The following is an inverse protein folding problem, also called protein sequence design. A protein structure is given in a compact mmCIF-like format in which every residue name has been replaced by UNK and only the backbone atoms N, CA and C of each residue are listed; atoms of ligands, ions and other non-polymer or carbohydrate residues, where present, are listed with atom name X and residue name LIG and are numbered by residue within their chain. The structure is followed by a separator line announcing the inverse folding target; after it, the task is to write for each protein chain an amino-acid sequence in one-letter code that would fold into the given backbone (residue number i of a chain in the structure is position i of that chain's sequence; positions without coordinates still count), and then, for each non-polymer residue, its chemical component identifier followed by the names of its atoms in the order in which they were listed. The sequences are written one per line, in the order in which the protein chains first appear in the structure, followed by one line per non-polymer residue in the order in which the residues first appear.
data_IF_519378124719
#
_entry.id   IF_519378124719
#
_cell.length_a   1.000
_cell.length_b   1.000
_cell.length_c   1.000
_cell.angle_alpha   90.00
_cell.angle_beta   90.00
_cell.angle_gamma   90.00
#
_symmetry.space_group_name_H-M   'P 1'
#
loop_
_entity.id
_entity.type
_entity.pdbx_description
1 polymer ?
#
# COMPACT_ATOMS: atom_id res chain seq x y z
N UNK A 1 -46.00 73.27 5.08
CA UNK A 1 -45.54 72.09 5.94
C UNK A 1 -45.27 70.73 5.72
N UNK A 2 -43.92 70.56 4.64
CA UNK A 2 -43.93 68.75 3.91
C UNK A 2 -42.94 68.36 4.91
N UNK A 3 -43.32 67.47 5.56
CA UNK A 3 -42.31 66.68 6.25
C UNK A 3 -41.58 65.43 4.99
N UNK A 4 -40.59 65.36 5.20
CA UNK A 4 -39.38 64.16 4.16
C UNK A 4 -39.08 63.35 5.22
N UNK A 5 -40.06 62.56 4.87
CA UNK A 5 -39.12 60.95 5.77
C UNK A 5 -37.88 60.59 4.93
N UNK A 6 -37.27 59.91 5.41
CA UNK A 6 -35.99 59.51 5.06
C UNK A 6 -35.91 57.95 4.45
N UNK A 7 -35.20 57.92 3.27
CA UNK A 7 -35.01 56.36 2.45
C UNK A 7 -34.10 56.17 3.00
N UNK A 8 -34.16 55.48 4.22
CA UNK A 8 -32.68 54.90 4.95
C UNK A 8 -32.94 53.62 5.84
N UNK A 9 -33.77 52.56 5.28
CA UNK A 9 -34.37 51.31 5.68
C UNK A 9 -34.49 50.01 4.75
N UNK A 10 -33.42 50.09 3.28
CA UNK A 10 -34.00 48.99 2.78
C UNK A 10 -32.12 48.45 1.96
N UNK A 11 -31.53 48.72 2.70
CA UNK A 11 -30.38 47.83 2.38
C UNK A 11 -29.58 46.91 3.44
N UNK A 12 -30.00 46.72 4.76
CA UNK A 12 -30.02 45.63 5.80
C UNK A 12 -30.30 44.51 5.18
N UNK A 13 -31.13 43.68 3.95
CA UNK A 13 -31.37 42.67 4.00
C UNK A 13 -30.88 41.73 2.94
N UNK A 14 -29.48 41.61 2.43
CA UNK A 14 -28.88 41.50 1.84
C UNK A 14 -27.46 40.61 1.58
N UNK A 15 -27.01 40.53 3.10
CA UNK A 15 -25.75 40.00 3.62
C UNK A 15 -25.73 38.61 4.39
N UNK A 16 -26.50 37.94 4.26
CA UNK A 16 -26.62 36.50 4.82
C UNK A 16 -26.92 35.57 4.26
N UNK A 17 -25.73 35.14 2.82
CA UNK A 17 -26.27 33.96 2.42
C UNK A 17 -24.56 33.62 1.43
N UNK A 18 -23.74 33.97 2.58
CA UNK A 18 -22.48 33.62 2.26
C UNK A 18 -22.01 32.63 3.15
N UNK A 19 -22.85 31.27 3.50
CA UNK A 19 -21.59 30.41 4.58
C UNK A 19 -20.57 30.07 3.26
N UNK A 20 -19.59 30.51 4.16
CA UNK A 20 -18.39 29.60 3.40
C UNK A 20 -18.56 28.24 3.39
N UNK A 21 -18.95 28.03 2.40
CA UNK A 21 -19.03 25.51 2.25
C UNK A 21 -17.75 25.30 3.05
N UNK A 22 -18.13 24.35 4.20
CA UNK A 22 -17.03 23.77 5.09
C UNK A 22 -16.96 22.91 4.21
N UNK A 23 -15.19 23.71 4.12
CA UNK A 23 -14.15 23.57 3.22
C UNK A 23 -13.68 22.04 4.12
N UNK A 24 -13.61 20.99 3.52
CA UNK A 24 -13.40 19.94 4.27
C UNK A 24 -12.00 19.78 4.43
N UNK A 25 -11.44 19.84 5.79
CA UNK A 25 -10.54 19.64 6.60
C UNK A 25 -9.27 18.91 5.56
N UNK A 26 -8.62 19.17 4.62
CA UNK A 26 -7.14 18.66 4.35
C UNK A 26 -6.58 18.34 6.05
N UNK A 27 -6.55 17.12 6.77
CA UNK A 27 -5.78 17.06 8.17
C UNK A 27 -4.59 15.92 7.48
N UNK A 28 -3.80 17.05 8.14
CA UNK A 28 -1.56 16.14 8.05
C UNK A 28 -2.42 15.10 8.65
N UNK A 29 -1.70 14.03 8.95
CA UNK A 29 -1.72 12.61 8.96
C UNK A 29 -0.11 12.13 9.07
N UNK A 30 0.59 12.12 10.59
CA UNK A 30 2.06 11.91 10.72
C UNK A 30 2.02 10.59 11.94
N UNK A 31 2.74 9.37 11.13
CA UNK A 31 3.04 8.48 12.52
C UNK A 31 4.45 8.17 12.09
N UNK A 32 4.74 7.27 12.79
CA UNK A 32 6.12 6.67 12.55
C UNK A 32 6.90 6.43 11.59
N UNK A 33 5.50 5.47 10.85
CA UNK A 33 5.58 5.28 9.60
C UNK A 33 5.46 5.32 8.17
N UNK A 34 4.70 6.75 8.26
CA UNK A 34 3.98 7.61 7.33
C UNK A 34 3.94 8.82 7.59
N UNK A 35 3.47 10.01 6.84
CA UNK A 35 3.46 11.33 6.89
C UNK A 35 2.63 11.97 5.67
N UNK A 36 1.29 12.29 5.30
CA UNK A 36 0.78 12.82 4.19
C UNK A 36 -0.24 13.16 4.52
N UNK A 37 -1.36 13.96 3.45
CA UNK A 37 -2.51 14.70 3.86
C UNK A 37 -3.40 13.60 3.98
N UNK A 38 -4.74 13.41 4.13
CA UNK A 38 -5.96 12.84 4.34
C UNK A 38 -7.08 13.71 4.34
N UNK A 39 -7.78 13.64 2.89
CA UNK A 39 -9.05 14.42 2.41
C UNK A 39 -10.19 13.14 2.47
N UNK A 40 -11.26 13.41 2.71
CA UNK A 40 -12.15 12.83 3.42
C UNK A 40 -12.38 11.50 3.75
N UNK A 41 -10.84 10.89 4.32
CA UNK A 41 -10.70 10.06 4.76
C UNK A 41 -9.65 8.96 3.69
N UNK A 42 -9.31 9.83 2.76
CA UNK A 42 -8.11 9.27 1.35
C UNK A 42 -7.10 9.82 1.41
N UNK A 43 -6.05 8.89 0.94
CA UNK A 43 -4.69 10.04 0.89
C UNK A 43 -4.36 10.57 -0.41
N UNK A 44 -4.06 12.02 0.05
CA UNK A 44 -3.84 12.47 -1.42
C UNK A 44 -2.79 13.19 -1.56
N UNK A 45 -2.06 13.96 -2.62
CA UNK A 45 -1.13 14.26 -2.96
C UNK A 45 0.27 13.50 -2.40
N UNK A 46 1.40 13.83 -1.74
CA UNK A 46 2.44 13.11 -1.46
C UNK A 46 2.39 12.71 -0.11
N UNK A 47 2.61 11.36 -0.04
CA UNK A 47 2.74 10.35 1.01
C UNK A 47 4.65 9.91 1.18
N UNK A 48 4.90 10.26 2.36
CA UNK A 48 6.68 9.56 2.99
C UNK A 48 6.31 8.57 3.63
N UNK A 49 6.88 7.30 3.50
CA UNK A 49 6.80 6.25 3.85
C UNK A 49 8.49 6.33 4.47
N UNK A 50 7.81 5.59 5.80
CA UNK A 50 10.12 5.06 6.75
C UNK A 50 9.16 3.89 7.07
N UNK A 51 10.51 3.27 7.19
CA UNK A 51 11.05 2.30 8.22
C UNK A 51 11.97 2.64 9.25
N UNK A 52 12.30 1.60 10.65
CA UNK A 52 12.78 2.02 11.52
C UNK A 52 13.86 1.23 11.41
N UNK A 53 15.08 1.70 11.93
CA UNK A 53 16.40 0.87 12.34
C UNK A 53 16.58 0.01 13.04
N UNK A 54 17.11 -0.46 13.59
CA UNK A 54 17.19 -1.22 15.24
C UNK A 54 17.36 -0.56 15.96
N UNK A 55 18.03 0.90 15.53
CA UNK A 55 18.63 1.62 16.41
C UNK A 55 17.49 2.83 16.61
N UNK A 56 15.78 2.53 16.28
CA UNK A 56 14.46 3.16 16.23
C UNK A 56 14.76 4.54 15.14
N UNK A 57 16.11 4.73 14.38
CA UNK A 57 15.96 5.71 13.37
C UNK A 57 15.15 5.79 12.20
N UNK A 58 14.32 6.49 12.18
CA UNK A 58 13.57 6.85 10.91
C UNK A 58 13.99 6.55 9.49
N UNK A 59 13.65 5.84 8.25
CA UNK A 59 14.80 6.15 7.40
C UNK A 59 13.31 6.15 5.85
N UNK A 60 13.26 6.91 5.12
CA UNK A 60 12.41 7.22 4.08
C UNK A 60 12.94 5.74 3.49
N UNK A 61 11.39 5.54 2.92
CA UNK A 61 11.71 4.16 1.97
C UNK A 61 11.09 4.49 0.71
N UNK A 62 10.29 5.51 0.50
CA UNK A 62 9.12 5.79 -0.07
C UNK A 62 8.32 6.83 -0.29
N UNK A 63 8.21 7.61 -1.67
CA UNK A 63 7.74 8.66 -1.96
C UNK A 63 6.77 8.32 -3.07
N UNK A 64 5.57 8.34 -2.60
CA UNK A 64 4.31 7.83 -3.43
C UNK A 64 3.13 9.51 -3.45
N UNK A 65 2.95 10.05 -4.93
CA UNK A 65 1.87 10.85 -5.27
C UNK A 65 0.40 10.13 -5.27
N UNK A 66 -0.56 9.82 -4.56
CA UNK A 66 -1.64 9.29 -3.99
C UNK A 66 -3.03 9.70 -4.93
N UNK A 67 -2.72 11.05 -5.50
CA UNK A 67 -3.57 11.77 -6.35
C UNK A 67 -3.18 11.76 -7.40
N UNK A 68 -1.85 11.81 -8.41
CA UNK A 68 -1.56 11.37 -9.37
C UNK A 68 -1.35 10.00 -9.85
N UNK A 69 -0.97 9.24 -8.33
CA UNK A 69 -1.18 8.00 -8.51
C UNK A 69 0.33 7.58 -9.20
N UNK A 70 1.33 7.81 -8.40
CA UNK A 70 2.84 8.18 -9.07
C UNK A 70 3.97 7.76 -8.48
N UNK A 71 4.83 7.02 -8.69
CA UNK A 71 5.90 6.48 -7.79
C UNK A 71 7.32 7.84 -7.55
N UNK A 72 7.52 8.19 -6.95
CA UNK A 72 8.31 9.70 -6.59
C UNK A 72 9.45 9.14 -6.12
N UNK A 73 9.84 8.42 -5.35
CA UNK A 73 11.18 7.41 -4.82
C UNK A 73 10.80 6.39 -4.26
N UNK A 74 12.04 5.30 -4.70
CA UNK A 74 12.08 4.22 -3.47
C UNK A 74 13.70 4.38 -2.95
N UNK A 75 14.00 3.42 -2.12
CA UNK A 75 15.20 3.32 -1.27
C UNK A 75 15.52 2.02 -2.48
N UNK A 76 16.36 2.25 -3.07
CA UNK A 76 16.66 0.24 -3.69
C UNK A 76 17.23 -0.44 -2.52
N UNK A 77 16.75 -1.69 -3.04
CA UNK A 77 16.59 -2.42 -2.28
C UNK A 77 17.04 -3.94 -2.59
N UNK A 78 17.67 -5.00 -2.18
CA UNK A 78 18.67 -5.50 -3.09
C UNK A 78 17.93 -6.36 -4.76
N UNK A 79 18.89 -6.09 -5.32
CA UNK A 79 18.93 -6.45 -6.75
C UNK A 79 19.05 -8.30 -7.04
N UNK A 80 17.58 -8.48 -6.90
CA UNK A 80 16.90 -9.86 -7.02
C UNK A 80 16.41 -10.34 -8.71
N UNK A 81 16.87 -11.21 -8.95
CA UNK A 81 16.16 -11.75 -10.47
C UNK A 81 14.48 -11.57 -10.43
N UNK A 82 13.55 -11.47 -11.32
CA UNK A 82 12.33 -12.12 -11.09
C UNK A 82 11.91 -12.90 -12.11
N UNK A 83 10.91 -13.81 -12.44
CA UNK A 83 10.76 -14.06 -13.25
C UNK A 83 9.42 -13.14 -14.40
N UNK A 84 9.88 -12.77 -15.26
CA UNK A 84 9.51 -11.37 -16.12
C UNK A 84 9.19 -11.65 -17.42
N UNK A 85 8.23 -11.21 -18.07
CA UNK A 85 8.45 -11.19 -19.69
C UNK A 85 8.49 -10.30 -20.21
N UNK A 86 10.01 -10.89 -20.99
CA UNK A 86 11.31 -9.96 -21.52
C UNK A 86 10.62 -9.64 -22.88
N UNK A 87 9.77 -10.40 -23.65
CA UNK A 87 9.03 -10.62 -24.29
C UNK A 87 7.82 -11.10 -24.60
N UNK A 88 6.48 -10.64 -25.58
CA UNK A 88 5.73 -11.33 -25.78
C UNK A 88 5.61 -12.80 -25.68
N UNK A 89 5.11 -13.62 -24.27
CA UNK A 89 5.34 -14.74 -24.31
C UNK A 89 6.09 -15.20 -23.88
N UNK A 90 7.05 -14.66 -24.10
CA UNK A 90 8.78 -15.42 -23.24
C UNK A 90 8.82 -14.79 -22.26
N UNK A 91 9.23 -15.68 -20.95
CA UNK A 91 9.18 -15.55 -19.82
C UNK A 91 10.77 -15.78 -19.21
N UNK A 92 11.57 -14.76 -18.59
CA UNK A 92 12.90 -15.59 -18.10
C UNK A 92 13.14 -14.47 -16.82
N UNK A 93 13.84 -15.79 -15.52
CA UNK A 93 14.28 -14.51 -14.72
C UNK A 93 16.04 -13.96 -15.03
N UNK A 94 14.86 -12.23 -14.92
CA UNK A 94 16.12 -11.38 -15.21
C UNK A 94 15.97 -10.89 -14.04
N UNK A 95 16.62 -9.42 -14.48
CA UNK A 95 16.81 -8.39 -13.23
C UNK A 95 16.39 -7.48 -13.68
N UNK A 96 15.94 -6.88 -13.26
CA UNK A 96 14.36 -5.21 -13.44
C UNK A 96 15.19 -4.16 -12.62
N UNK A 97 15.25 -3.06 -13.73
CA UNK A 97 15.23 -1.76 -13.25
C UNK A 97 14.65 -1.43 -11.97
N UNK A 98 13.72 -1.46 -11.99
CA UNK A 98 12.68 -1.25 -10.75
C UNK A 98 11.80 -2.79 -10.35
N UNK A 99 12.21 -3.16 -9.52
CA UNK A 99 11.48 -4.28 -9.08
C UNK A 99 9.79 -4.13 -8.24
N UNK A 100 8.85 -4.73 -8.51
CA UNK A 100 7.55 -4.79 -7.91
C UNK A 100 7.74 -3.99 -6.39
N UNK A 101 6.62 -3.23 -6.36
CA UNK A 101 6.69 -2.36 -4.67
C UNK A 101 5.27 -2.39 -4.32
N UNK A 102 5.12 -2.63 -3.41
CA UNK A 102 3.85 -2.60 -2.38
C UNK A 102 3.73 -0.65 -1.96
N UNK A 103 2.62 -0.15 -2.26
CA UNK A 103 2.30 1.57 -1.85
C UNK A 103 2.58 1.50 -0.31
N UNK A 104 3.41 2.08 0.21
CA UNK A 104 3.72 1.79 1.83
C UNK A 104 4.86 1.58 2.19
N UNK A 105 5.81 0.55 1.07
CA UNK A 105 6.85 -0.33 1.56
C UNK A 105 6.62 -1.51 2.44
N UNK A 106 7.42 -1.81 2.80
CA UNK A 106 7.61 -3.08 3.21
C UNK A 106 6.27 -3.26 4.68
N UNK A 107 6.97 -1.69 5.63
CA UNK A 107 6.05 -1.82 6.63
C UNK A 107 4.18 -1.88 6.82
N UNK A 108 4.05 -1.17 4.95
CA UNK A 108 2.41 -1.28 5.18
C UNK A 108 2.26 -2.88 4.78
N UNK A 109 3.01 -3.42 3.76
CA UNK A 109 2.38 -4.75 3.53
C UNK A 109 2.81 -5.67 4.83
N UNK A 110 4.10 -5.89 5.67
CA UNK A 110 4.07 -6.46 7.07
C UNK A 110 2.53 -6.26 7.99
N UNK A 111 2.08 -4.90 7.78
CA UNK A 111 0.93 -4.67 8.15
C UNK A 111 -0.35 -5.67 7.89
N UNK A 112 -0.69 -5.95 6.47
CA UNK A 112 -1.07 -7.03 6.26
C UNK A 112 -0.94 -8.33 6.65
N UNK A 113 0.04 -8.42 6.66
CA UNK A 113 0.92 -10.47 6.78
C UNK A 113 1.07 -10.23 8.58
N UNK A 114 0.62 -9.47 9.21
CA UNK A 114 0.26 -9.24 11.38
C UNK A 114 -0.90 -9.98 10.99
N UNK A 115 -2.35 -10.22 10.14
CA UNK A 115 -3.27 -10.66 10.50
C UNK A 115 -3.50 -12.13 9.98
N UNK A 116 -2.31 -12.52 9.61
CA UNK A 116 -2.11 -14.18 9.93
C UNK A 116 -2.45 -14.80 10.83
N UNK A 117 -3.39 -15.75 10.92
CA UNK A 117 -4.21 -16.56 11.43
C UNK A 117 -3.31 -17.96 12.06
N UNK A 118 -3.00 -18.40 13.11
CA UNK A 118 -2.02 -19.41 13.06
C UNK A 118 -3.50 -20.73 13.16
N UNK A 119 -3.55 -21.42 12.40
CA UNK A 119 -4.53 -22.35 12.27
C UNK A 119 -3.79 -23.09 13.69
N UNK A 120 -5.30 -23.89 14.32
CA UNK A 120 -5.13 -24.07 15.68
C UNK A 120 -4.70 -25.80 15.42
N UNK A 121 -4.67 -26.48 14.13
CA UNK A 121 -4.31 -27.93 13.87
C UNK A 121 -2.70 -27.75 13.83
N UNK A 122 -2.24 -26.84 13.78
CA UNK A 122 -0.89 -26.85 13.37
C UNK A 122 -0.27 -26.22 14.67
N UNK A 123 -0.92 -25.18 15.62
CA UNK A 123 -0.43 -25.32 16.82
C UNK A 123 -0.70 -26.84 17.81
N UNK A 124 -1.36 -27.41 17.50
CA UNK A 124 -1.48 -28.43 18.59
C UNK A 124 -0.40 -29.67 17.92
N UNK A 125 0.32 -29.81 16.72
CA UNK A 125 1.41 -30.51 15.82
C UNK A 125 2.30 -30.13 16.23
N UNK A 126 2.81 -28.64 16.44
CA UNK A 126 4.04 -27.78 16.68
C UNK A 126 4.39 -27.92 15.04
N UNK A 127 3.59 -27.41 14.16
CA UNK A 127 4.02 -27.40 12.67
C UNK A 127 4.70 -26.21 12.64
N UNK A 128 5.96 -25.38 12.49
CA UNK A 128 6.15 -24.40 12.39
C UNK A 128 7.22 -24.24 11.08
N UNK A 129 7.59 -22.93 10.22
CA UNK A 129 8.04 -22.78 9.10
C UNK A 129 7.90 -21.51 7.96
N UNK A 130 7.47 -21.86 6.76
CA UNK A 130 7.24 -20.63 6.10
C UNK A 130 6.64 -21.27 4.77
N UNK A 131 5.55 -20.65 4.64
CA UNK A 131 4.51 -20.97 3.64
C UNK A 131 5.24 -19.99 2.41
N UNK A 132 5.65 -20.14 1.40
CA UNK A 132 5.94 -19.20 0.37
C UNK A 132 4.53 -19.47 -1.29
N UNK A 133 3.77 -18.30 -0.59
CA UNK A 133 2.76 -18.08 -1.98
C UNK A 133 3.98 -17.19 -2.75
N UNK A 134 3.14 -17.81 -4.49
CA UNK A 134 3.40 -17.14 -5.78
C UNK A 134 1.95 -16.55 -6.01
N UNK A 135 2.24 -15.12 -6.59
CA UNK A 135 1.29 -14.58 -7.84
C UNK A 135 1.58 -13.45 -8.81
N UNK A 136 1.07 -13.41 -9.76
CA UNK A 136 1.64 -12.44 -11.14
C UNK A 136 1.62 -10.62 -10.68
N UNK A 137 1.95 -10.07 -10.88
CA UNK A 137 1.55 -9.01 -10.41
C UNK A 137 1.91 -8.37 -12.19
N UNK A 138 1.02 -7.82 -12.82
CA UNK A 138 0.81 -7.36 -14.52
C UNK A 138 1.53 -5.39 -14.03
N UNK A 139 1.41 -4.92 -15.33
CA UNK A 139 2.32 -4.11 -15.94
C UNK A 139 0.99 -2.85 -14.98
N UNK A 140 -0.23 -3.02 -14.66
CA UNK A 140 -1.04 -1.99 -14.02
C UNK A 140 -0.95 -2.39 -12.78
N UNK A 141 -0.22 -3.13 -11.75
CA UNK A 141 0.12 -3.28 -10.30
C UNK A 141 -1.15 -4.48 -10.22
N UNK A 142 -1.97 -5.23 -10.91
CA UNK A 142 -3.14 -6.34 -10.44
C UNK A 142 -2.14 -7.08 -9.96
N UNK A 143 -3.24 -7.80 -9.23
CA UNK A 143 -2.31 -9.04 -8.65
C UNK A 143 -3.38 -10.37 -8.99
N UNK A 144 -2.64 -11.40 -9.41
CA UNK A 144 -3.43 -12.90 -10.01
C UNK A 144 -3.05 -14.72 -9.98
N UNK A 145 -3.38 -15.24 -10.29
CA UNK A 145 -2.77 -16.55 -9.99
C UNK A 145 -2.18 -16.99 -8.73
N UNK A 146 -2.77 -16.51 -7.36
CA UNK A 146 -2.09 -17.24 -6.17
C UNK A 146 -2.22 -18.32 -5.75
N UNK A 147 -0.65 -18.92 -6.30
CA UNK A 147 -0.69 -20.15 -5.41
C UNK A 147 0.90 -20.47 -4.40
N UNK A 148 0.32 -21.88 -4.11
CA UNK A 148 1.28 -21.90 -2.44
C UNK A 148 2.45 -22.83 -3.76
N UNK A 149 3.49 -22.27 -3.25
CA UNK A 149 4.81 -22.80 -4.35
C UNK A 149 5.79 -24.08 -3.06
N UNK A 150 5.48 -23.68 -1.77
CA UNK A 150 6.14 -24.21 -0.56
C UNK A 150 5.31 -24.35 0.52
N UNK A 151 4.27 -25.22 0.63
CA UNK A 151 4.24 -25.74 2.02
C UNK A 151 4.29 -26.18 2.97
N UNK A 152 4.49 -25.75 4.19
CA UNK A 152 4.13 -26.50 5.33
C UNK A 152 3.33 -27.59 6.05
N UNK A 153 1.58 -27.69 5.74
CA UNK A 153 0.36 -28.32 5.77
C UNK A 153 0.01 -27.80 7.07
N UNK A 154 -0.65 -28.62 7.97
CA UNK A 154 -1.74 -28.30 9.29
C UNK A 154 -2.03 -27.04 8.64
N UNK A 155 -2.86 -26.69 7.75
CA UNK A 155 -4.32 -25.14 7.50
C UNK A 155 -3.45 -24.34 7.33
N UNK A 156 -1.80 -24.32 7.36
CA UNK A 156 -0.62 -23.18 7.15
C UNK A 156 -0.90 -22.86 5.58
N UNK A 157 -1.12 -23.72 5.00
CA UNK A 157 -0.83 -23.11 3.34
C UNK A 157 -2.07 -22.58 2.88
N UNK A 158 -3.20 -22.96 3.36
CA UNK A 158 -4.74 -22.47 3.16
C UNK A 158 -4.41 -21.16 3.49
N UNK A 159 -4.64 -20.69 4.96
CA UNK A 159 -4.73 -19.40 5.65
C UNK A 159 -3.94 -18.12 4.87
N UNK A 160 -2.07 -18.63 4.61
CA UNK A 160 -1.16 -17.99 4.04
C UNK A 160 -2.09 -17.70 2.26
N UNK A 161 -2.37 -18.56 1.82
CA UNK A 161 -3.34 -18.11 0.07
C UNK A 161 -4.03 -17.22 1.10
N UNK A 162 -4.94 -17.93 1.61
CA UNK A 162 -6.65 -16.87 2.14
C UNK A 162 -5.76 -15.26 2.17
N UNK A 163 -5.06 -15.08 3.12
CA UNK A 163 -4.41 -13.98 3.79
C UNK A 163 -4.21 -12.81 2.32
N UNK A 164 -2.92 -13.93 1.46
CA UNK A 164 -2.33 -13.26 0.89
C UNK A 164 -3.30 -12.25 -0.71
N UNK A 165 -4.29 -13.27 -0.92
CA UNK A 165 -5.32 -12.90 -1.64
C UNK A 165 -6.20 -11.75 -0.87
N UNK A 166 -6.32 -11.26 -0.01
CA UNK A 166 -6.82 -10.05 0.88
C UNK A 166 -6.49 -8.81 0.80
N UNK A 167 -4.84 -9.15 0.30
CA UNK A 167 -3.89 -7.99 0.64
C UNK A 167 -4.81 -7.19 -1.12
N UNK A 168 -4.41 -6.15 -0.75
CA UNK A 168 -4.98 -5.24 -1.88
C UNK A 168 -4.48 -5.15 -2.95
N UNK A 169 -4.82 -4.52 -4.01
CA UNK A 169 -4.07 -4.74 -5.58
C UNK A 169 -3.20 -3.27 -5.79
N UNK A 170 -2.56 -2.61 -4.53
CA UNK A 170 -1.55 -1.43 -4.46
C UNK A 170 -0.12 -1.67 -4.94
N UNK A 171 0.14 -2.45 -5.87
CA UNK A 171 1.14 -2.82 -6.34
C UNK A 171 1.53 -1.80 -7.51
N UNK A 172 2.74 -1.16 -7.59
CA UNK A 172 4.01 -0.71 -8.36
C UNK A 172 4.32 -1.61 -9.46
N UNK A 173 4.52 -1.97 -10.81
CA UNK A 173 4.60 -3.05 -11.47
C UNK A 173 6.09 -2.60 -11.49
N UNK A 174 6.96 -3.34 -12.20
CA UNK A 174 7.95 -3.37 -12.26
C UNK A 174 8.73 -2.83 -13.62
N UNK A 175 9.51 -2.82 -13.68
CA UNK A 175 10.13 -2.33 -14.94
C UNK A 175 11.66 -2.37 -15.67
N UNK A 176 11.32 -2.66 -16.52
CA UNK A 176 12.48 -3.26 -17.56
C UNK A 176 12.75 -2.51 -18.71
N UNK A 177 14.12 -1.58 -19.27
CA UNK A 177 14.16 -1.20 -20.53
C UNK A 177 12.64 -0.15 -20.38
N UNK A 178 12.74 0.46 -18.92
CA UNK A 178 12.27 2.27 -19.07
C UNK A 178 10.51 1.54 -18.96
N UNK A 179 10.16 0.69 -19.32
CA UNK A 179 8.30 0.08 -19.34
C UNK A 179 8.12 -0.73 -18.56
N UNK A 180 6.98 -0.92 -18.00
CA UNK A 180 6.37 -1.33 -17.18
C UNK A 180 6.13 -3.00 -17.50
N UNK A 181 6.40 -4.05 -16.87
CA UNK A 181 6.35 -5.95 -17.43
C UNK A 181 5.75 -6.29 -15.93
N UNK A 182 4.91 -7.46 -16.53
CA UNK A 182 4.40 -8.14 -15.68
C UNK A 182 5.28 -9.22 -15.07
N UNK A 183 5.17 -9.50 -13.75
CA UNK A 183 6.46 -10.23 -12.79
C UNK A 183 5.89 -11.48 -11.80
N UNK A 184 6.11 -12.58 -11.83
CA UNK A 184 5.94 -13.42 -10.84
C UNK A 184 6.54 -13.11 -9.20
N UNK A 185 5.75 -12.47 -8.36
CA UNK A 185 5.96 -12.44 -7.10
C UNK A 185 6.13 -13.39 -5.96
N UNK A 186 7.00 -13.55 -5.04
CA UNK A 186 7.02 -14.70 -4.42
C UNK A 186 6.72 -13.92 -3.09
N UNK A 187 5.90 -14.11 -2.00
CA UNK A 187 5.46 -13.48 -0.59
C UNK A 187 5.73 -14.97 0.34
N UNK A 188 6.59 -14.94 1.32
CA UNK A 188 6.93 -15.44 2.58
C UNK A 188 5.86 -15.07 3.57
N UNK A 189 5.27 -16.47 4.20
CA UNK A 189 4.90 -16.31 5.35
C UNK A 189 4.94 -16.91 6.61
N UNK A 190 5.32 -16.46 7.53
CA UNK A 190 6.34 -17.18 8.60
C UNK A 190 5.50 -17.63 9.26
N UNK A 191 4.84 -18.80 9.80
CA UNK A 191 4.43 -19.27 11.12
C UNK A 191 5.40 -20.21 11.97
N UNK A 192 5.31 -19.22 13.41
CA UNK A 192 6.05 -19.22 14.68
C UNK A 192 5.71 -19.76 15.43
N UNK A 193 5.56 -20.62 16.57
CA UNK A 193 5.09 -20.27 17.65
C UNK A 193 5.57 -19.66 19.07
N UNK A 194 5.14 -18.93 19.61
CA UNK A 194 6.01 -18.20 20.75
C UNK A 194 6.14 -19.27 22.34
N UNK A 195 7.38 -19.06 22.09
CA UNK A 195 7.99 -19.79 23.29
C UNK A 195 7.49 -19.47 24.31
N UNK A 196 6.46 -19.76 25.26
CA UNK A 196 6.16 -19.34 26.56
C UNK A 196 7.19 -19.29 27.44
#
# INVERSE_FOLDING_TARGET
MKQLYPLAALCALLLLLLCPGASAQQRARKTELESGEIDKGRKVGVWEYFSLTRDGRQVLVQRYDHTANKLLYYRPIEDIPYETEVSPGQWARTRVQQPPLFVGGEAALAAYMAKLNYPVQAQNRNIQGKVLVSFAIDTLGRTSGHKVLMGIGGGCDEEALRLCRTIPPQWIPARLAGRAVPVVYELPFTFRLQQR
#
